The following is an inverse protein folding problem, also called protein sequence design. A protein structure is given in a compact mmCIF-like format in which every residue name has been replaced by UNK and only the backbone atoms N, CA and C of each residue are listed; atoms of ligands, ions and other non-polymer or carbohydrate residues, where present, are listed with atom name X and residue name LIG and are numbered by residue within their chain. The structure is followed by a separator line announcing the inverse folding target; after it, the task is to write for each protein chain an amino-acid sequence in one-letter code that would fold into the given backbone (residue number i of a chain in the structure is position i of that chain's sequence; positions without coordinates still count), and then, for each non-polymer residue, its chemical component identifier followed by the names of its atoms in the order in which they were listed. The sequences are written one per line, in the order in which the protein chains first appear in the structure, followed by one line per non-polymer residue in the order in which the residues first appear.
data_IF_640971415512
#
_entry.id   IF_640971415512
#
_cell.length_a   1.000
_cell.length_b   1.000
_cell.length_c   1.000
_cell.angle_alpha   90.00
_cell.angle_beta   90.00
_cell.angle_gamma   90.00
#
_symmetry.space_group_name_H-M   'P 1'
#
loop_
_entity.id
_entity.type
_entity.pdbx_description
1 polymer ?
#
# COMPACT_ATOMS: atom_id res chain seq x y z
N UNK A 1 -12.40 29.14 -3.70
CA UNK A 1 -11.26 29.66 -3.88
C UNK A 1 -10.06 28.78 -3.64
N UNK A 2 -9.25 28.44 -4.69
CA UNK A 2 -7.93 27.09 -4.25
C UNK A 2 -7.16 27.97 -3.42
N UNK A 3 -6.88 27.30 -2.09
CA UNK A 3 -5.90 27.47 -1.78
C UNK A 3 -4.38 27.74 -2.11
N UNK A 4 -4.05 28.42 -3.15
CA UNK A 4 -2.45 28.64 -3.08
C UNK A 4 -1.75 27.54 -2.27
N UNK A 5 -1.19 26.69 -2.82
CA UNK A 5 -0.20 25.62 -2.15
C UNK A 5 0.96 26.15 -1.31
N UNK A 6 1.02 26.49 -0.09
CA UNK A 6 1.99 27.52 0.44
C UNK A 6 3.53 26.39 -0.14
N UNK A 7 4.13 27.78 -0.61
CA UNK A 7 5.17 27.10 -1.16
C UNK A 7 6.18 26.89 -0.21
N UNK A 8 6.92 25.38 0.22
CA UNK A 8 7.68 25.70 1.31
C UNK A 8 8.78 25.33 0.28
N UNK A 9 10.27 25.62 0.94
CA UNK A 9 11.40 25.44 0.17
C UNK A 9 11.53 24.44 -0.61
N UNK A 10 12.09 24.34 -1.63
CA UNK A 10 12.57 22.70 -2.28
C UNK A 10 13.30 21.69 -1.65
N UNK A 11 14.06 22.06 -0.62
CA UNK A 11 14.95 21.42 0.19
C UNK A 11 14.31 20.68 1.34
N UNK A 12 13.31 21.71 2.15
CA UNK A 12 12.75 20.89 3.12
C UNK A 12 11.31 20.17 2.46
N UNK A 13 11.06 20.69 0.91
CA UNK A 13 9.82 19.23 0.74
C UNK A 13 10.52 18.08 0.51
N UNK A 14 11.23 18.38 -0.15
CA UNK A 14 12.17 17.00 -0.35
C UNK A 14 12.50 15.90 0.63
N UNK A 15 12.98 16.90 1.77
CA UNK A 15 13.30 15.79 3.02
C UNK A 15 11.92 15.61 3.58
N UNK A 16 10.70 15.90 3.91
CA UNK A 16 9.31 15.87 4.12
C UNK A 16 9.14 14.63 3.29
N UNK A 17 9.12 14.90 2.20
CA UNK A 17 8.90 13.52 0.96
C UNK A 17 9.70 12.18 1.56
N UNK A 18 11.31 12.32 1.56
CA UNK A 18 12.05 11.20 2.05
C UNK A 18 11.74 10.60 3.23
N UNK A 19 10.87 11.49 4.21
CA UNK A 19 10.79 10.74 5.88
C UNK A 19 9.52 10.04 5.55
N UNK A 20 8.11 10.78 4.43
CA UNK A 20 7.37 9.62 4.02
C UNK A 20 7.61 8.52 3.56
N UNK A 21 8.35 8.31 2.86
CA UNK A 21 8.96 7.45 1.77
C UNK A 21 9.45 6.30 2.65
N UNK A 22 10.41 6.59 4.07
CA UNK A 22 10.81 5.69 4.96
C UNK A 22 9.58 5.29 5.92
N UNK A 23 8.56 6.07 6.12
CA UNK A 23 7.42 5.62 6.66
C UNK A 23 6.87 4.77 6.07
N UNK A 24 6.25 4.90 5.04
CA UNK A 24 5.90 4.06 3.83
C UNK A 24 6.58 2.28 3.53
N UNK A 25 8.18 2.72 3.58
CA UNK A 25 9.42 1.13 3.85
C UNK A 25 8.85 0.55 4.62
N UNK A 26 9.02 1.07 6.10
CA UNK A 26 8.52 0.56 7.36
C UNK A 26 7.12 0.09 7.40
N UNK A 27 5.91 0.40 6.91
CA UNK A 27 4.55 0.10 6.86
C UNK A 27 4.91 -1.31 5.88
N UNK A 28 5.75 -0.92 4.70
CA UNK A 28 5.25 -2.34 3.48
C UNK A 28 6.35 -3.47 4.17
N UNK A 29 7.00 -3.31 5.14
CA UNK A 29 7.63 -4.59 5.91
C UNK A 29 6.86 -5.53 6.80
N UNK A 30 5.65 -4.25 7.50
CA UNK A 30 4.76 -5.13 8.44
C UNK A 30 3.57 -5.45 7.65
N UNK A 31 3.25 -5.11 6.18
CA UNK A 31 2.12 -5.65 5.25
C UNK A 31 2.84 -6.86 4.43
N UNK A 32 4.31 -6.60 4.38
CA UNK A 32 5.10 -7.83 4.32
C UNK A 32 4.50 -9.54 5.05
N UNK A 33 4.54 -9.11 6.64
CA UNK A 33 4.98 -9.83 7.26
C UNK A 33 3.66 -10.56 7.53
N UNK A 34 2.14 -10.12 7.23
CA UNK A 34 0.96 -10.46 6.86
C UNK A 34 0.96 -12.18 6.27
N UNK A 35 1.85 -11.81 4.83
CA UNK A 35 1.49 -12.85 4.38
C UNK A 35 2.42 -14.16 5.08
N UNK A 36 3.39 -13.98 6.06
CA UNK A 36 4.22 -15.06 6.72
C UNK A 36 2.51 -15.29 7.86
N UNK A 37 1.69 -14.38 8.42
CA UNK A 37 0.97 -14.91 9.53
C UNK A 37 -0.13 -15.57 8.62
N UNK A 38 -0.56 -15.10 7.45
CA UNK A 38 -1.75 -16.05 6.51
C UNK A 38 -1.44 -17.17 6.14
N UNK A 39 -0.07 -18.33 6.11
CA UNK A 39 0.53 -19.04 6.18
C UNK A 39 0.51 -19.90 7.75
N UNK A 40 0.92 -19.28 8.36
CA UNK A 40 1.10 -19.64 9.91
C UNK A 40 -0.12 -20.17 10.19
N UNK A 41 -1.06 -19.16 10.20
CA UNK A 41 -3.02 -19.32 10.67
C UNK A 41 -3.73 -19.95 9.73
N UNK A 42 -3.31 -20.26 8.72
CA UNK A 42 -3.92 -21.77 7.68
C UNK A 42 -3.23 -22.68 8.04
N UNK A 43 -2.23 -23.14 8.65
CA UNK A 43 -1.25 -23.75 9.16
C UNK A 43 -2.19 -24.56 10.39
N UNK A 44 -2.54 -23.64 10.85
CA UNK A 44 -2.95 -23.93 12.76
C UNK A 44 -4.52 -24.22 12.61
N UNK A 45 -4.97 -23.94 11.23
CA UNK A 45 -6.43 -24.22 11.11
C UNK A 45 -7.16 -25.59 10.83
N UNK A 46 -5.53 -26.12 9.98
CA UNK A 46 -5.61 -28.04 9.89
C UNK A 46 -4.85 -28.52 10.74
N UNK A 47 -4.45 -28.46 12.00
CA UNK A 47 -3.54 -29.13 12.89
C UNK A 47 -4.11 -28.59 14.53
N UNK A 48 -5.05 -27.98 15.16
CA UNK A 48 -5.33 -27.57 15.80
C UNK A 48 -7.38 -27.34 15.68
N UNK A 49 -7.96 -28.35 16.91
CA UNK A 49 -9.17 -28.22 17.37
C UNK A 49 -8.88 -26.54 18.02
N UNK A 50 -9.50 -25.25 17.36
CA UNK A 50 -9.32 -23.96 18.34
C UNK A 50 -10.10 -24.12 19.45
N UNK A 51 -10.10 -23.57 20.99
CA UNK A 51 -10.84 -23.25 22.19
C UNK A 51 -11.30 -21.98 22.25
N UNK A 52 -10.85 -21.03 21.24
CA UNK A 52 -10.96 -19.79 20.86
C UNK A 52 -10.52 -19.04 19.60
N UNK A 53 -10.86 -17.82 19.32
CA UNK A 53 -10.72 -17.19 18.32
C UNK A 53 -9.07 -16.45 18.32
N UNK A 54 -8.72 -16.49 19.28
CA UNK A 54 -7.98 -15.76 20.24
C UNK A 54 -6.43 -16.78 19.73
N UNK A 55 -5.98 -17.51 18.84
CA UNK A 55 -5.03 -18.59 19.00
C UNK A 55 -3.88 -17.84 18.85
N UNK A 56 -2.49 -18.53 18.97
CA UNK A 56 -1.65 -17.34 18.71
C UNK A 56 -0.82 -16.73 17.16
N UNK A 57 -1.27 -17.47 16.25
CA UNK A 57 -1.51 -17.14 14.76
C UNK A 57 -2.45 -15.77 15.16
N UNK A 58 -3.49 -16.28 15.54
CA UNK A 58 -4.63 -15.03 15.60
C UNK A 58 -3.85 -13.67 15.81
N UNK A 59 -3.51 -14.00 17.64
CA UNK A 59 -2.67 -12.85 17.88
C UNK A 59 -1.87 -11.70 17.38
N UNK A 60 -0.56 -12.40 16.24
CA UNK A 60 0.04 -12.11 15.49
C UNK A 60 -0.65 -11.49 14.26
N UNK A 61 -1.76 -12.01 13.89
CA UNK A 61 -2.45 -11.78 12.74
C UNK A 61 -3.19 -10.22 13.00
N UNK A 62 -4.19 -10.40 14.12
CA UNK A 62 -4.44 -9.05 14.32
C UNK A 62 -3.61 -7.88 15.07
N UNK A 63 -2.50 -7.97 15.35
CA UNK A 63 -1.69 -7.42 15.61
C UNK A 63 -1.29 -6.44 14.35
N UNK A 64 -1.28 -6.82 13.04
CA UNK A 64 -0.69 -6.44 12.06
C UNK A 64 -2.36 -5.17 11.48
N UNK A 65 -3.27 -6.03 11.88
CA UNK A 65 -4.53 -5.46 11.11
C UNK A 65 -4.60 -3.86 12.36
N UNK A 66 -4.35 -3.89 13.81
CA UNK A 66 -4.36 -2.83 14.33
C UNK A 66 -3.42 -1.45 13.96
N UNK A 67 -1.89 -2.39 13.48
CA UNK A 67 -0.25 -1.53 12.87
C UNK A 67 -0.67 -0.97 11.59
N UNK A 68 -0.94 -1.50 10.87
CA UNK A 68 -0.98 -1.09 9.95
C UNK A 68 -2.04 0.17 9.53
N UNK A 69 -3.73 0.19 9.83
CA UNK A 69 -4.24 1.64 9.61
C UNK A 69 -3.93 2.50 10.47
N UNK A 70 -3.33 2.47 11.90
CA UNK A 70 -2.91 3.19 12.58
C UNK A 70 -1.20 3.91 11.82
N UNK A 71 -0.69 2.90 11.26
CA UNK A 71 0.65 3.63 10.61
C UNK A 71 0.27 4.40 9.80
N UNK A 72 -0.72 3.60 9.34
CA UNK A 72 -1.52 5.15 7.51
C UNK A 72 -1.84 5.85 7.89
N UNK A 73 -2.49 6.26 9.58
CA UNK A 73 -2.78 7.55 9.85
C UNK A 73 -2.16 8.03 10.31
N UNK A 74 -0.39 8.03 10.85
CA UNK A 74 0.26 8.91 11.65
C UNK A 74 0.77 9.41 9.95
N UNK A 75 1.38 8.32 9.05
CA UNK A 75 1.42 8.98 7.33
C UNK A 75 0.70 10.34 7.20
N UNK A 76 -0.78 9.95 7.43
CA UNK A 76 -1.77 10.85 6.69
C UNK A 76 -1.68 12.25 8.15
N UNK A 77 -1.10 11.92 9.20
CA UNK A 77 -0.94 13.21 9.74
C UNK A 77 0.37 13.60 9.53
N UNK A 78 1.65 12.91 8.89
CA UNK A 78 2.51 13.95 8.65
C UNK A 78 2.68 14.20 7.28
N UNK A 79 1.65 13.52 6.17
CA UNK A 79 1.37 14.63 4.90
C UNK A 79 0.88 15.59 5.22
N UNK A 80 0.22 15.80 5.99
CA UNK A 80 -0.30 17.36 6.12
C UNK A 80 1.02 18.51 5.96
N UNK A 81 1.62 17.98 6.49
CA UNK A 81 3.18 18.98 6.29
C UNK A 81 3.70 18.90 4.77
N UNK A 82 3.42 18.31 3.80
CA UNK A 82 3.58 18.21 2.18
C UNK A 82 2.28 18.73 1.54
N UNK A 83 1.98 20.08 1.55
CA UNK A 83 0.38 21.19 0.91
C UNK A 83 0.00 20.02 -0.32
N UNK A 84 1.53 20.08 -1.16
CA UNK A 84 0.83 19.72 -2.72
C UNK A 84 0.65 18.33 -2.72
N UNK A 85 0.76 17.43 -1.50
CA UNK A 85 0.41 16.00 -1.99
C UNK A 85 -0.84 15.90 -1.42
N UNK A 86 -1.83 17.08 -0.93
CA UNK A 86 -3.40 17.41 -0.88
C UNK A 86 -4.08 17.48 -1.74
N UNK A 87 -5.21 16.50 -1.51
CA UNK A 87 -6.37 16.26 -2.19
C UNK A 87 -7.23 17.38 -2.61
N UNK A 88 -8.02 17.16 -3.81
CA UNK A 88 -8.80 18.69 -3.78
C UNK A 88 -9.52 19.46 -2.83
N UNK A 89 -9.39 20.82 -2.33
CA UNK A 89 -10.18 21.03 -1.47
C UNK A 89 -9.50 21.28 0.49
N UNK A 90 -8.56 20.99 0.32
CA UNK A 90 -7.59 20.73 0.89
C UNK A 90 -7.63 19.53 1.68
N UNK A 91 -7.88 18.18 1.11
CA UNK A 91 -8.38 17.27 1.51
C UNK A 91 -7.62 16.22 1.60
N UNK A 92 -7.19 15.28 2.24
CA UNK A 92 -6.22 13.74 2.52
C UNK A 92 -5.86 13.43 0.51
N UNK A 93 -5.06 13.33 0.51
CA UNK A 93 -4.96 12.35 -0.46
C UNK A 93 -5.61 11.24 -1.01
N UNK A 94 -6.33 10.76 -1.97
CA UNK A 94 -7.17 9.86 -2.60
C UNK A 94 -6.55 8.66 -2.39
N UNK A 95 -5.09 8.43 -2.68
CA UNK A 95 -4.69 7.22 -2.37
C UNK A 95 -4.48 6.54 -0.83
N UNK A 96 -4.05 7.64 0.10
CA UNK A 96 -4.09 7.71 1.17
C UNK A 96 -5.07 7.09 1.97
N UNK A 97 -6.29 8.07 1.97
CA UNK A 97 -7.42 7.73 1.81
C UNK A 97 -8.10 6.08 1.76
N UNK A 98 -8.04 5.82 0.52
CA UNK A 98 -8.49 3.91 0.62
C UNK A 98 -7.36 3.51 0.75
N UNK A 99 -5.96 3.76 1.22
CA UNK A 99 -5.76 2.70 1.92
C UNK A 99 -5.98 2.74 3.25
N UNK A 100 -6.17 3.40 3.86
CA UNK A 100 -6.37 3.49 5.52
C UNK A 100 -7.86 2.65 5.45
N UNK A 101 -9.02 3.18 4.70
CA UNK A 101 -9.96 2.43 4.39
C UNK A 101 -9.79 0.92 4.14
N UNK A 102 -9.29 0.78 2.86
CA UNK A 102 -8.87 -0.68 2.74
C UNK A 102 -8.52 -1.61 3.73
N UNK A 103 -7.47 -0.71 4.86
CA UNK A 103 -7.19 -1.84 5.89
C UNK A 103 -8.09 -1.78 7.06
N UNK A 104 -9.04 -0.69 7.46
CA UNK A 104 -9.84 -0.41 8.17
C UNK A 104 -11.07 -1.92 7.99
N UNK A 105 -11.43 -1.69 6.46
CA UNK A 105 -12.43 -2.87 5.67
C UNK A 105 -11.95 -4.11 5.85
N UNK A 106 -10.40 -4.61 5.78
CA UNK A 106 -10.08 -5.52 6.26
C UNK A 106 -10.02 -6.04 7.75
N UNK A 107 -9.99 -5.72 8.86
CA UNK A 107 -10.13 -5.65 10.19
C UNK A 107 -11.34 -5.87 10.59
N UNK A 108 -12.27 -5.25 9.86
CA UNK A 108 -13.64 -5.59 10.15
C UNK A 108 -14.27 -7.08 9.45
N UNK A 109 -13.56 -7.50 8.45
CA UNK A 109 -14.05 -8.54 8.22
C UNK A 109 -13.31 -9.78 8.30
N UNK A 110 -11.60 -9.97 8.95
CA UNK A 110 -11.21 -10.41 9.53
C UNK A 110 -12.16 -11.04 10.80
N UNK A 111 -12.06 -9.72 11.50
CA UNK A 111 -13.28 -9.93 13.33
C UNK A 111 -14.58 -10.94 12.64
N UNK A 112 -15.58 -10.79 11.58
CA UNK A 112 -16.21 -10.77 11.54
C UNK A 112 -15.83 -12.60 10.60
N UNK A 113 -14.91 -12.69 9.90
CA UNK A 113 -14.39 -14.21 9.41
C UNK A 113 -14.48 -15.44 10.63
N UNK A 114 -13.24 -14.64 11.60
CA UNK A 114 -12.72 -15.42 12.96
C UNK A 114 -14.13 -15.74 13.88
N UNK A 115 -14.72 -14.78 14.28
CA UNK A 115 -15.82 -15.02 15.18
C UNK A 115 -17.10 -16.26 14.24
N UNK A 116 -17.29 -15.87 12.92
CA UNK A 116 -18.07 -17.07 12.45
C UNK A 116 -17.04 -18.60 12.24
N UNK A 117 -16.21 -18.72 12.00
CA UNK A 117 -15.28 -19.75 12.31
C UNK A 117 -15.96 -20.53 13.35
N UNK A 118 -15.93 -19.38 14.72
CA UNK A 118 -16.04 -20.14 16.36
C UNK A 118 -17.48 -20.69 16.29
N UNK A 119 -18.52 -20.14 15.77
CA UNK A 119 -19.99 -20.06 15.97
C UNK A 119 -20.57 -21.79 14.66
N UNK A 120 -19.80 -20.91 13.81
CA UNK A 120 -20.50 -22.36 12.60
C UNK A 120 -19.99 -23.23 12.34
N UNK A 121 -19.53 -24.65 11.92
CA UNK A 121 -18.75 -25.62 11.60
C UNK A 121 -18.23 -25.02 10.41
N UNK A 122 -16.72 -25.41 9.94
CA UNK A 122 -15.78 -24.74 9.10
C UNK A 122 -16.01 -24.95 7.82
N UNK A 123 -16.71 -25.84 7.22
CA UNK A 123 -17.13 -26.31 5.92
C UNK A 123 -18.06 -25.59 4.98
N UNK A 124 -18.75 -25.12 5.79
CA UNK A 124 -20.26 -24.50 4.84
C UNK A 124 -19.76 -22.72 4.49
N UNK A 125 -18.92 -22.74 5.48
CA UNK A 125 -19.25 -20.97 4.94
C UNK A 125 -17.67 -20.22 5.11
N UNK A 126 -16.41 -21.19 4.25
CA UNK A 126 -14.96 -21.05 4.27
C UNK A 126 -15.05 -19.96 3.17
N UNK A 127 -15.72 -19.77 1.93
CA UNK A 127 -16.05 -19.03 0.63
C UNK A 127 -15.85 -17.47 0.49
N UNK A 128 -17.21 -17.32 1.14
CA UNK A 128 -17.74 -15.90 0.93
C UNK A 128 -16.99 -14.81 1.50
N UNK A 129 -16.55 -14.75 3.25
CA UNK A 129 -15.74 -14.30 3.56
C UNK A 129 -14.64 -14.19 3.48
N UNK A 130 -13.96 -15.34 3.47
CA UNK A 130 -12.64 -15.03 3.15
C UNK A 130 -11.95 -14.10 2.18
N UNK A 131 -13.49 -14.11 0.63
CA UNK A 131 -12.75 -13.30 -0.22
C UNK A 131 -13.07 -11.75 0.42
N UNK A 132 -14.07 -11.26 1.26
CA UNK A 132 -14.09 -10.17 1.69
C UNK A 132 -13.25 -9.51 2.15
N UNK A 133 -12.27 -10.31 2.88
CA UNK A 133 -10.95 -9.92 3.65
C UNK A 133 -9.73 -9.69 2.46
N UNK A 134 -9.39 -10.21 1.34
CA UNK A 134 -8.48 -10.33 0.77
C UNK A 134 -9.43 -8.88 -0.37
N UNK A 135 -10.54 -8.62 -0.80
CA UNK A 135 -10.75 -7.24 -1.51
C UNK A 135 -10.58 -6.26 -0.02
N UNK A 136 -10.76 -6.02 0.85
CA UNK A 136 -10.19 -5.21 1.61
C UNK A 136 -8.72 -4.91 1.64
N UNK A 137 -7.98 -6.22 1.60
CA UNK A 137 -6.21 -6.01 1.47
C UNK A 137 -6.17 -5.43 -0.25
N UNK A 138 -6.26 -5.77 -1.07
CA UNK A 138 -6.43 -5.52 -2.62
C UNK A 138 -6.77 -3.93 -2.84
N UNK A 139 -7.68 -3.79 -1.92
CA UNK A 139 -8.10 -2.35 -2.02
C UNK A 139 -7.04 -1.25 -1.02
N UNK A 140 -6.50 -2.06 0.01
CA UNK A 140 -5.56 -1.38 0.58
C UNK A 140 -4.34 -0.99 -0.43
N UNK A 141 -3.51 -2.11 -0.88
CA UNK A 141 -2.62 -2.12 -1.49
C UNK A 141 -2.69 -1.55 -3.07
N UNK A 142 -4.09 -1.42 -3.28
CA UNK A 142 -3.79 -0.06 -4.77
C UNK A 142 -3.75 1.33 -4.05
N UNK A 143 -4.64 1.84 -3.16
CA UNK A 143 -4.31 3.25 -2.54
C UNK A 143 -3.06 3.26 -1.78
N UNK A 144 -2.21 2.18 -1.28
CA UNK A 144 -1.14 2.81 -1.14
C UNK A 144 -0.13 3.16 -2.45
N UNK A 145 -0.12 2.00 -3.55
CA UNK A 145 0.59 2.23 -4.49
C UNK A 145 0.13 3.54 -5.29
N UNK A 146 -1.28 4.27 -5.27
CA UNK A 146 -1.31 5.34 -5.45
C UNK A 146 -0.49 6.50 -4.93
N UNK A 147 -0.41 6.15 -3.75
CA UNK A 147 0.47 7.18 -2.97
C UNK A 147 1.44 7.48 -3.38
N UNK A 148 2.48 6.24 -3.08
CA UNK A 148 4.04 5.98 -3.22
C UNK A 148 4.06 6.94 -4.56
N UNK A 149 3.46 6.06 -5.88
CA UNK A 149 3.87 6.48 -6.87
C UNK A 149 3.61 8.14 -7.38
N UNK A 150 2.67 8.69 -6.24
CA UNK A 150 2.39 10.73 -6.36
C UNK A 150 3.42 10.85 -6.00
N UNK A 151 3.60 10.23 -4.44
CA UNK A 151 5.17 10.92 -3.79
C UNK A 151 6.34 10.52 -4.19
N UNK A 152 6.70 9.19 -5.34
CA UNK A 152 7.73 8.99 -5.84
C UNK A 152 8.01 10.07 -7.09
N UNK A 153 6.99 10.45 -7.78
CA UNK A 153 6.44 11.43 -8.85
C UNK A 153 6.81 12.89 -8.20
N UNK A 154 6.42 13.31 -7.54
CA UNK A 154 6.75 14.80 -6.99
C UNK A 154 8.74 14.94 -6.44
N UNK A 155 9.17 13.94 -6.21
CA UNK A 155 10.57 13.52 -5.47
C UNK A 155 11.50 13.76 -7.08
N UNK A 156 10.74 12.95 -8.44
CA UNK A 156 11.51 13.11 -9.32
C UNK A 156 11.16 15.02 -10.23
N UNK A 157 9.72 15.19 -10.14
CA UNK A 157 9.55 16.42 -10.40
C UNK A 157 10.67 17.77 -9.67
N UNK A 158 11.11 17.04 -8.29
CA UNK A 158 11.63 18.28 -7.53
C UNK A 158 13.63 18.00 -8.05
N UNK A 159 13.50 16.66 -9.11
CA UNK A 159 14.70 16.44 -9.67
C UNK A 159 15.45 16.06 -8.28
N UNK A 160 15.12 15.38 -7.21
CA UNK A 160 15.70 14.88 -6.10
C UNK A 160 15.92 13.08 -6.29
N UNK A 161 14.61 12.49 -7.45
CA UNK A 161 14.80 10.84 -7.93
C UNK A 161 14.93 10.99 -9.25
N UNK A 162 15.80 10.25 -10.21
CA UNK A 162 16.22 10.11 -11.28
C UNK A 162 15.31 9.26 -11.95
N UNK A 163 14.34 9.05 -12.96
CA UNK A 163 13.41 8.36 -13.44
C UNK A 163 14.47 7.29 -14.05
N UNK A 164 14.26 5.31 -13.96
CA UNK A 164 15.51 4.71 -14.28
C UNK A 164 15.56 5.30 -15.57
N UNK A 165 16.72 5.41 -16.36
CA UNK A 165 16.65 5.45 -17.97
C UNK A 165 17.12 4.04 -18.69
N UNK A 166 16.07 3.71 -19.04
CA UNK A 166 16.60 2.88 -20.12
C UNK A 166 17.64 2.97 -21.00
N UNK A 167 18.71 2.73 -21.39
CA UNK A 167 19.63 3.11 -22.31
C UNK A 167 19.08 2.66 -23.70
N UNK A 168 18.52 1.41 -23.30
CA UNK A 168 18.26 0.54 -24.40
C UNK A 168 16.42 1.48 -25.23
N UNK A 169 15.88 2.00 -24.75
CA UNK A 169 14.61 3.01 -24.62
C UNK A 169 15.14 4.13 -25.13
N UNK A 170 16.38 4.41 -24.30
CA UNK A 170 16.54 5.91 -25.24
C UNK A 170 17.11 5.43 -26.74
N UNK A 171 17.96 4.59 -26.55
CA UNK A 171 18.71 4.17 -27.68
C UNK A 171 17.69 3.89 -29.17
N UNK A 172 16.67 3.40 -28.46
CA UNK A 172 15.50 2.52 -29.32
C UNK A 172 14.74 4.04 -30.04
N UNK A 173 14.77 4.91 -29.19
CA UNK A 173 14.00 6.12 -29.67
C UNK A 173 14.75 7.06 -30.57
N UNK A 174 16.38 7.14 -30.09
CA UNK A 174 17.04 7.56 -30.96
C UNK A 174 17.48 6.81 -32.61
N UNK A 175 17.53 5.63 -32.75
CA UNK A 175 17.21 4.89 -33.58
C UNK A 175 15.99 4.96 -34.12
N UNK A 176 14.92 5.17 -33.78
CA UNK A 176 13.18 5.58 -34.18
C UNK A 176 13.57 7.16 -35.18
N UNK A 177 14.13 8.12 -34.39
CA UNK A 177 14.35 8.81 -34.97
C UNK A 177 15.65 9.35 -35.85
N UNK A 178 16.27 8.63 -35.98
CA UNK A 178 17.63 8.27 -37.26
C UNK A 178 16.86 7.31 -38.32
N UNK A 179 15.67 7.09 -38.18
CA UNK A 179 14.79 6.29 -38.91
C UNK A 179 15.31 4.66 -39.77
N UNK A 180 16.37 4.07 -38.38
CA UNK A 180 17.14 3.02 -38.27
C UNK A 180 16.71 2.10 -37.20
N UNK A 181 15.27 1.99 -36.64
CA UNK A 181 14.79 1.21 -35.82
C UNK A 181 14.23 0.12 -36.77
N UNK A 182 14.59 0.12 -37.93
CA UNK A 182 13.82 -0.64 -39.15
C UNK A 182 14.95 -1.07 -39.80
N UNK A 183 16.18 -0.81 -40.26
CA UNK A 183 16.92 -0.66 -41.18
C UNK A 183 18.00 -1.84 -40.50
N UNK A 184 17.65 -2.42 -39.76
CA UNK A 184 18.53 -4.20 -39.31
C UNK A 184 17.90 -4.70 -39.85
N UNK A 185 17.59 -5.20 -41.25
CA UNK A 185 17.98 -6.76 -42.00
C UNK A 185 18.41 -7.59 -40.78
N UNK A 186 17.84 -7.87 -40.46
CA UNK A 186 18.13 -9.55 -38.98
C UNK A 186 19.15 -10.17 -40.28
N UNK A 187 20.18 -10.42 -40.25
CA UNK A 187 21.05 -11.33 -41.06
C UNK A 187 20.44 -12.99 -40.69
#
# INVERSE_FOLDING_TARGET
MAQMPALIPKEVEIQRLKKIYIMVIMLGSIAASVEVDNFVDGSLHQTAIRDSAFTPAHWWLYSHFVALPLGWGMVAMYDRKVPILRGPGNSMNTGLKITIIGYLATMFTIGVNEMWHFWFVEEIFAVPNHWMFNMGVVVAFMGALAYVVRVYARLVELGAETPAKNPYVAEMYKLALEGKLYSRSIP
#
